data_IF_420232886550
#
_entry.id   IF_420232886550
#
_cell.length_a   1.000
_cell.length_b   1.000
_cell.length_c   1.000
_cell.angle_alpha   90.00
_cell.angle_beta   90.00
_cell.angle_gamma   90.00
#
_symmetry.space_group_name_H-M   'P 1'
#
loop_
_entity.id
_entity.type
_entity.pdbx_description
1 polymer ?
#
# COMPACT_ATOMS: atom_id res chain seq x y z
N UNK A 1 3.19 3.69 -22.60
CA UNK A 1 2.57 2.74 -20.99
C UNK A 1 3.75 2.84 -19.74
N UNK A 2 3.10 3.78 -18.81
CA UNK A 2 4.02 4.24 -18.05
C UNK A 2 3.61 3.09 -16.95
N UNK A 3 4.62 2.67 -15.63
CA UNK A 3 4.38 1.98 -14.66
C UNK A 3 4.43 3.49 -13.19
N UNK A 4 3.18 3.32 -12.50
CA UNK A 4 3.47 4.31 -11.68
C UNK A 4 3.38 3.45 -9.91
N UNK A 5 4.04 3.96 -8.96
CA UNK A 5 4.00 3.26 -7.90
C UNK A 5 3.25 4.72 -6.66
N UNK A 6 2.23 3.97 -6.33
CA UNK A 6 1.41 4.87 -5.23
C UNK A 6 1.87 4.01 -3.98
N UNK A 7 2.64 5.15 -3.32
CA UNK A 7 2.64 4.88 -1.72
C UNK A 7 1.39 5.33 -1.04
N UNK A 8 1.00 4.07 0.03
CA UNK A 8 -0.22 4.28 0.88
C UNK A 8 0.70 4.09 2.23
N UNK A 9 0.14 5.09 3.08
CA UNK A 9 -0.37 4.63 4.54
C UNK A 9 -1.85 4.78 4.95
N UNK A 10 -2.69 4.20 3.93
CA UNK A 10 -3.96 4.40 4.66
C UNK A 10 -5.10 5.67 4.75
N UNK A 11 -4.16 6.45 4.87
CA UNK A 11 -4.95 7.72 5.27
C UNK A 11 -5.54 8.64 4.04
N UNK A 12 -6.73 9.20 4.77
CA UNK A 12 -7.04 9.67 3.38
C UNK A 12 -6.18 10.70 2.79
N UNK A 13 -4.65 11.22 3.09
CA UNK A 13 -4.77 12.06 1.84
C UNK A 13 -3.76 10.95 1.04
N UNK A 14 -3.19 9.70 1.51
CA UNK A 14 -2.82 8.44 0.57
C UNK A 14 -4.16 9.11 -0.63
N UNK A 15 -5.40 8.44 0.25
CA UNK A 15 -6.64 8.47 -0.85
C UNK A 15 -6.17 8.94 -2.12
N UNK A 16 -6.57 10.45 -1.40
CA UNK A 16 -6.57 11.46 -2.63
C UNK A 16 -5.40 11.58 -3.44
N UNK A 17 -4.71 11.59 -2.82
CA UNK A 17 -3.24 11.40 -4.09
C UNK A 17 -3.51 10.37 -5.15
N UNK A 18 -4.11 9.43 -4.80
CA UNK A 18 -4.15 8.01 -5.50
C UNK A 18 -5.23 8.53 -6.27
N UNK A 19 -6.63 8.92 -6.36
CA UNK A 19 -7.46 9.81 -7.11
C UNK A 19 -7.02 10.49 -7.63
N UNK A 20 -6.11 11.50 -7.29
CA UNK A 20 -5.67 12.03 -8.31
C UNK A 20 -4.79 11.81 -9.61
N UNK A 21 -3.72 11.23 -8.84
CA UNK A 21 -3.18 10.11 -10.21
C UNK A 21 -3.97 9.93 -10.79
N UNK A 22 -4.95 8.79 -11.09
CA UNK A 22 -5.61 8.21 -11.75
C UNK A 22 -6.82 8.99 -12.82
N UNK A 23 -6.82 10.35 -12.16
CA UNK A 23 -7.36 11.50 -12.75
C UNK A 23 -6.59 11.69 -13.74
N UNK A 24 -5.42 12.08 -13.57
CA UNK A 24 -4.33 12.88 -14.09
C UNK A 24 -3.60 11.99 -15.23
N UNK A 25 -3.49 11.17 -15.18
CA UNK A 25 -3.15 9.84 -16.33
C UNK A 25 -4.37 9.56 -16.75
N UNK A 26 -5.45 9.95 -16.79
CA UNK A 26 -6.74 9.24 -17.64
C UNK A 26 -6.60 9.11 -18.75
N UNK A 27 -5.88 10.01 -19.53
CA UNK A 27 -6.06 9.88 -21.01
C UNK A 27 -4.45 8.79 -21.43
N UNK A 28 -3.99 8.47 -20.21
CA UNK A 28 -1.96 7.68 -20.90
C UNK A 28 -2.26 6.25 -20.52
N UNK A 29 -2.32 5.30 -21.21
CA UNK A 29 -2.06 3.65 -20.64
C UNK A 29 -0.89 3.34 -19.29
N UNK A 30 -1.40 3.62 -18.27
CA UNK A 30 -0.74 2.98 -17.24
C UNK A 30 -1.33 1.77 -16.41
N UNK A 31 -0.04 1.26 -16.03
CA UNK A 31 -0.08 0.36 -14.85
C UNK A 31 0.66 1.16 -13.13
N UNK A 32 -0.08 0.93 -12.23
CA UNK A 32 -0.43 1.64 -11.18
C UNK A 32 -0.04 -0.09 -9.89
N UNK A 33 0.82 0.68 -9.45
CA UNK A 33 1.67 -0.16 -8.64
C UNK A 33 1.43 0.66 -7.21
N UNK A 34 0.73 -0.59 -6.10
CA UNK A 34 0.14 -0.22 -4.54
C UNK A 34 1.45 -0.61 -4.26
N UNK A 35 2.30 0.27 -3.13
CA UNK A 35 3.09 0.24 -2.01
C UNK A 35 2.47 0.86 -0.42
N UNK A 36 2.39 -0.06 0.47
CA UNK A 36 2.65 0.27 1.75
C UNK A 36 3.96 -0.34 2.27
N UNK A 37 4.56 0.06 3.62
CA UNK A 37 5.90 0.13 3.99
C UNK A 37 5.23 -0.04 5.39
N UNK A 38 5.87 -1.10 6.33
CA UNK A 38 5.62 -1.07 7.68
C UNK A 38 7.44 -1.12 7.94
N UNK A 39 6.94 -0.73 9.71
CA UNK A 39 8.09 -0.82 10.54
C UNK A 39 7.99 -1.70 11.74
N UNK A 40 8.67 -2.86 11.04
CA UNK A 40 9.31 -4.32 11.98
C UNK A 40 9.65 -3.37 13.17
N UNK A 41 9.08 -4.01 14.70
CA UNK A 41 9.74 -3.47 15.82
C UNK A 41 10.76 -3.68 16.52
N UNK A 42 11.69 -3.96 15.59
CA UNK A 42 13.24 -4.54 15.52
C UNK A 42 14.18 -3.60 15.83
N UNK A 43 13.85 -1.86 15.82
CA UNK A 43 14.46 -0.79 15.46
C UNK A 43 15.57 -0.56 16.89
N UNK A 44 14.76 -1.22 17.99
CA UNK A 44 15.72 -1.08 19.23
C UNK A 44 16.01 -1.97 19.39
N UNK A 45 17.45 -1.90 19.73
CA UNK A 45 18.49 -2.75 20.31
C UNK A 45 18.23 -3.67 21.48
N UNK A 46 17.22 -2.78 22.36
CA UNK A 46 16.97 -3.72 23.56
C UNK A 46 15.69 -5.13 23.25
N UNK A 47 15.23 -4.44 22.16
CA UNK A 47 13.86 -5.52 21.72
C UNK A 47 14.57 -6.88 20.87
N UNK A 48 15.86 -6.61 19.68
CA UNK A 48 16.67 -7.53 19.27
C UNK A 48 16.50 -8.61 20.71
N UNK A 49 17.20 -8.40 21.56
CA UNK A 49 17.33 -9.33 23.00
C UNK A 49 15.75 -10.15 22.77
N UNK A 50 14.82 -9.26 23.47
CA UNK A 50 13.20 -9.70 23.54
C UNK A 50 12.38 -10.17 22.40
N UNK A 51 13.37 -9.90 20.76
CA UNK A 51 12.10 -10.25 19.71
C UNK A 51 11.94 -12.33 19.67
N UNK A 52 12.92 -12.38 20.28
CA UNK A 52 12.15 -14.22 21.10
C UNK A 52 11.39 -14.42 21.37
N UNK A 53 10.86 -13.26 22.27
CA UNK A 53 9.58 -13.25 23.08
C UNK A 53 8.45 -12.66 22.71
N UNK A 54 8.26 -12.05 21.33
CA UNK A 54 7.43 -11.11 20.35
C UNK A 54 6.95 -11.10 19.05
N UNK A 55 7.07 -12.96 18.50
CA UNK A 55 6.82 -12.82 17.08
C UNK A 55 5.96 -12.63 16.44
N UNK A 56 4.56 -12.52 17.41
CA UNK A 56 3.32 -12.29 17.20
C UNK A 56 2.70 -10.60 16.65
N UNK A 57 3.82 -10.09 17.04
CA UNK A 57 3.69 -8.43 16.87
C UNK A 57 4.08 -8.24 15.73
N UNK A 58 5.71 -8.67 14.94
CA UNK A 58 5.88 -8.40 13.89
C UNK A 58 5.40 -8.91 12.71
N UNK A 59 4.45 -10.32 13.08
CA UNK A 59 3.40 -10.78 12.16
C UNK A 59 2.10 -9.93 12.26
N UNK A 60 1.83 -9.55 13.14
CA UNK A 60 1.12 -8.98 13.14
C UNK A 60 0.66 -7.37 12.21
N UNK A 61 1.75 -6.61 12.42
CA UNK A 61 2.50 -5.45 11.75
C UNK A 61 2.24 -5.82 9.93
N UNK A 62 3.02 -6.63 9.44
CA UNK A 62 2.76 -7.31 8.36
C UNK A 62 1.63 -7.85 7.46
N UNK A 63 0.59 -8.45 8.48
CA UNK A 63 -0.47 -8.88 8.58
C UNK A 63 -1.58 -7.89 7.68
N UNK A 64 -1.80 -6.99 9.19
CA UNK A 64 -2.12 -5.39 8.55
C UNK A 64 -1.64 -4.70 7.36
N UNK A 65 -0.49 -4.61 7.38
CA UNK A 65 -0.15 -3.90 5.79
C UNK A 65 -1.13 -4.31 4.37
N UNK A 66 -0.23 -5.83 4.79
CA UNK A 66 -0.77 -6.57 3.46
C UNK A 66 -2.57 -6.89 3.49
N UNK A 67 -3.54 -6.95 4.60
CA UNK A 67 -4.65 -6.80 4.54
C UNK A 67 -5.04 -5.74 3.99
N UNK A 68 -4.93 -4.39 4.58
CA UNK A 68 -5.34 -3.38 4.42
C UNK A 68 -4.80 -3.08 2.79
N UNK A 69 -3.86 -3.50 2.08
CA UNK A 69 -3.49 -3.25 0.55
C UNK A 69 -4.52 -4.19 -0.68
N UNK A 70 -4.26 -5.23 -0.17
CA UNK A 70 -5.45 -6.17 -0.87
C UNK A 70 -7.11 -5.25 -0.84
N UNK A 71 -7.51 -4.95 0.73
CA UNK A 71 -8.86 -4.14 0.82
C UNK A 71 -8.70 -2.77 0.25
N UNK A 72 -7.56 -2.25 -0.55
CA UNK A 72 -7.49 -0.90 -1.14
C UNK A 72 -7.24 -1.16 -2.83
N UNK A 73 -6.46 -2.10 -3.02
CA UNK A 73 -6.63 -2.49 -4.09
C UNK A 73 -7.80 -3.17 -4.50
N UNK A 74 -8.84 -3.85 -3.90
CA UNK A 74 -10.40 -4.46 -4.09
C UNK A 74 -11.05 -2.82 -4.66
N UNK A 75 -10.88 -1.87 -3.53
CA UNK A 75 -11.89 -0.87 -3.66
C UNK A 75 -11.47 0.06 -5.34
N UNK A 76 -10.26 0.05 -5.57
CA UNK A 76 -10.02 0.69 -6.86
C UNK A 76 -10.35 -0.04 -8.01
N UNK A 77 -9.73 -1.45 -8.19
CA UNK A 77 -10.21 -2.05 -8.96
C UNK A 77 -11.97 -2.24 -9.34
N UNK A 78 -12.48 -1.89 -8.25
CA UNK A 78 -13.93 -1.50 -8.55
C UNK A 78 -14.52 -0.09 -8.97
N UNK A 79 -13.79 0.45 -8.87
CA UNK A 79 -13.74 2.14 -9.18
C UNK A 79 -12.87 2.47 -10.70
N UNK A 80 -12.18 1.61 -10.57
CA UNK A 80 -11.15 2.03 -12.22
C UNK A 80 -12.48 1.31 -13.05
N UNK A 81 -12.85 2.25 -13.89
CA UNK A 81 -13.80 2.30 -15.58
C UNK A 81 -13.18 2.50 -16.45
N UNK A 82 -11.72 2.89 -16.39
CA UNK A 82 -10.68 3.38 -17.93
C UNK A 82 -9.98 2.38 -17.87
N UNK A 83 -10.32 1.31 -19.17
CA UNK A 83 -9.31 0.43 -19.74
C UNK A 83 -7.89 0.57 -20.28
N UNK A 84 -7.58 2.15 -19.99
CA UNK A 84 -6.35 3.00 -20.27
C UNK A 84 -5.57 2.18 -18.79
N UNK A 85 -6.04 2.12 -17.69
CA UNK A 85 -5.22 1.89 -16.65
C UNK A 85 -5.72 0.44 -16.14
N UNK A 86 -4.31 -0.07 -15.45
CA UNK A 86 -4.44 -1.71 -14.68
C UNK A 86 -3.44 -1.35 -13.28
N UNK A 87 -3.58 -1.94 -12.53
CA UNK A 87 -3.50 -2.13 -11.42
C UNK A 87 -3.25 -3.76 -10.62
#
# INVERSE_FOLDING_TARGET
>A
MKRILIPTDFSQNASNALNYALNFFAEEDCTFFLLNTYTPVIYDSEYMLNSYSSPDLTESYKSNSEQNLERLKTRITKKINNSRHQL
#
